data_IF_711019974511
#
_entry.id   IF_711019974511
#
_cell.length_a   1.000
_cell.length_b   1.000
_cell.length_c   1.000
_cell.angle_alpha   90.00
_cell.angle_beta   90.00
_cell.angle_gamma   90.00
#
_symmetry.space_group_name_H-M   'P 1'
#
loop_
_entity.id
_entity.type
_entity.pdbx_description
1 polymer ?
#
# COMPACT_ATOMS: atom_id res chain seq x y z
N UNK A 1 13.58 0.65 29.67
CA UNK A 1 12.38 0.51 29.16
C UNK A 1 12.38 0.56 27.07
N UNK A 2 12.31 -0.61 26.45
CA UNK A 2 12.48 -0.41 25.14
C UNK A 2 11.21 0.09 25.10
N UNK A 3 11.80 1.16 23.66
CA UNK A 3 10.35 1.96 23.13
C UNK A 3 9.17 1.31 22.26
N UNK A 4 8.34 1.09 21.97
CA UNK A 4 7.21 0.74 21.31
C UNK A 4 7.53 0.83 19.75
N UNK A 5 8.07 -0.52 19.42
CA UNK A 5 8.46 -0.74 17.96
C UNK A 5 7.54 0.05 17.40
N UNK A 6 7.75 1.10 15.83
CA UNK A 6 6.93 1.39 15.03
C UNK A 6 6.17 0.35 13.63
N UNK A 7 4.96 0.78 14.32
CA UNK A 7 4.05 -0.38 13.50
C UNK A 7 4.30 0.00 11.91
N UNK A 8 4.13 -0.56 10.84
CA UNK A 8 4.09 -0.35 9.94
C UNK A 8 2.94 -1.48 9.00
N UNK A 9 1.70 -1.03 8.51
CA UNK A 9 1.18 -2.44 8.17
C UNK A 9 1.26 -2.67 6.28
N UNK A 10 1.30 -3.84 6.36
CA UNK A 10 1.51 -4.33 4.81
C UNK A 10 -0.05 -4.71 4.15
N UNK A 11 -0.65 -4.43 3.59
CA UNK A 11 -2.20 -4.77 3.55
C UNK A 11 -2.14 -5.19 2.17
N UNK A 12 -3.47 -5.97 1.51
CA UNK A 12 -3.58 -5.76 -0.02
C UNK A 12 -4.59 -7.67 -0.37
N UNK A 13 -4.26 -7.69 -1.90
CA UNK A 13 -5.16 -8.48 -1.94
C UNK A 13 -4.61 -9.89 -1.62
N UNK A 14 -5.03 -11.52 -1.12
CA UNK A 14 -4.53 -12.44 -1.56
C UNK A 14 -3.85 -12.94 -2.63
N UNK A 15 -2.71 -13.49 -2.61
CA UNK A 15 -1.77 -14.19 -3.65
C UNK A 15 -1.01 -13.19 -3.92
N UNK A 16 -0.60 -11.35 -3.84
CA UNK A 16 -0.19 -10.61 -4.21
C UNK A 16 1.71 -10.64 -3.75
N UNK A 17 1.83 -11.98 -2.86
CA UNK A 17 3.31 -12.36 -2.42
C UNK A 17 3.80 -11.76 -1.14
N UNK A 18 2.69 -10.80 -0.78
CA UNK A 18 3.17 -9.74 0.53
C UNK A 18 3.29 -10.30 2.08
N UNK A 19 3.12 -11.84 1.80
CA UNK A 19 3.83 -12.09 2.98
C UNK A 19 5.41 -12.51 3.20
N UNK A 20 5.94 -13.12 1.76
CA UNK A 20 7.29 -13.10 1.74
C UNK A 20 7.62 -11.74 1.32
N UNK A 21 7.11 -10.75 0.82
CA UNK A 21 7.73 -9.56 1.37
C UNK A 21 7.78 -9.56 2.90
N UNK A 22 6.79 -9.19 3.59
CA UNK A 22 7.17 -9.03 5.18
C UNK A 22 8.02 -9.99 5.66
N UNK A 23 8.04 -11.21 5.37
CA UNK A 23 9.29 -11.71 5.97
C UNK A 23 10.85 -11.63 5.36
N UNK A 24 10.77 -11.30 3.67
CA UNK A 24 11.68 -10.45 3.36
C UNK A 24 11.98 -9.06 4.47
N UNK A 25 11.60 -8.02 4.37
CA UNK A 25 11.91 -6.94 5.39
C UNK A 25 11.84 -7.45 6.49
N UNK A 26 11.50 -8.25 7.41
CA UNK A 26 12.10 -8.61 8.56
C UNK A 26 13.65 -8.62 8.82
N UNK A 27 14.03 -9.62 8.10
CA UNK A 27 15.54 -9.90 7.75
C UNK A 27 16.33 -8.42 7.77
N UNK A 28 15.85 -7.59 7.36
CA UNK A 28 16.68 -6.20 7.18
C UNK A 28 16.34 -5.69 8.43
N UNK A 29 15.06 -5.76 9.51
CA UNK A 29 14.85 -4.47 10.54
C UNK A 29 16.20 -5.25 11.62
N UNK A 30 16.39 -4.12 12.59
CA UNK A 30 16.54 -4.42 13.80
C UNK A 30 15.46 -4.64 14.91
N UNK A 31 15.61 -5.90 15.46
CA UNK A 31 14.32 -5.97 16.68
C UNK A 31 13.91 -5.32 17.48
N UNK A 32 12.94 -4.44 17.80
CA UNK A 32 12.30 -3.67 18.91
C UNK A 32 12.21 -2.26 18.26
N UNK A 33 12.34 -1.92 16.76
CA UNK A 33 12.26 -0.55 16.32
C UNK A 33 11.44 -0.43 15.36
N UNK A 34 11.15 -1.55 14.51
CA UNK A 34 10.31 -1.35 13.92
C UNK A 34 9.26 -2.68 13.62
N UNK A 35 8.33 -2.45 13.52
CA UNK A 35 7.34 -4.30 13.28
C UNK A 35 6.73 -4.27 11.81
N UNK A 36 6.49 -5.21 10.82
CA UNK A 36 5.88 -4.95 9.86
C UNK A 36 4.60 -5.95 10.52
N UNK A 37 3.28 -5.64 10.05
CA UNK A 37 2.27 -6.58 10.39
C UNK A 37 1.36 -6.60 9.23
N UNK A 38 1.08 -7.67 9.05
CA UNK A 38 -0.12 -8.19 7.66
C UNK A 38 -1.36 -7.73 8.04
N UNK A 39 -1.56 -7.54 9.24
CA UNK A 39 -3.17 -7.20 9.81
C UNK A 39 -4.23 -8.06 9.36
N UNK A 40 -4.08 -9.58 10.13
CA UNK A 40 -5.08 -10.99 9.18
C UNK A 40 -6.04 -10.22 9.83
N UNK A 41 -6.78 -9.66 10.86
CA UNK A 41 -7.86 -9.35 11.27
C UNK A 41 -8.73 -8.52 10.26
N UNK A 42 -7.97 -7.48 9.16
CA UNK A 42 -8.25 -6.63 8.50
C UNK A 42 -8.51 -7.77 7.32
N UNK A 43 -7.71 -8.11 6.67
CA UNK A 43 -8.23 -9.12 5.93
C UNK A 43 -9.47 -9.99 6.20
N UNK A 44 -9.68 -10.47 6.92
CA UNK A 44 -10.57 -11.59 7.46
C UNK A 44 -11.87 -10.73 7.28
N UNK A 45 -11.82 -9.51 7.38
CA UNK A 45 -12.89 -8.71 7.55
C UNK A 45 -13.27 -8.15 6.24
N UNK A 46 -12.40 -8.16 5.11
CA UNK A 46 -12.93 -7.92 3.75
C UNK A 46 -13.24 -8.82 2.84
N UNK A 47 -12.55 -10.21 3.71
CA UNK A 47 -13.25 -10.96 2.85
C UNK A 47 -14.95 -11.49 3.40
N UNK A 48 -15.06 -11.47 4.72
CA UNK A 48 -16.28 -11.83 5.45
C UNK A 48 -17.54 -10.38 4.38
N UNK A 49 -16.72 -9.18 4.27
CA UNK A 49 -17.57 -8.50 3.69
C UNK A 49 -18.10 -8.45 1.90
N UNK A 50 -16.83 -9.42 1.49
CA UNK A 50 -17.12 -9.28 0.13
C UNK A 50 -17.70 -11.12 0.09
N UNK A 51 -17.85 -11.67 0.99
CA UNK A 51 -18.84 -13.26 1.11
C UNK A 51 -20.30 -12.66 1.93
N UNK A 52 -20.60 -12.08 2.66
CA UNK A 52 -21.33 -11.42 3.22
C UNK A 52 -22.99 -11.78 2.22
N UNK A 53 -23.91 -12.37 2.58
CA UNK A 53 -25.31 -12.50 1.52
C UNK A 53 -25.83 -10.75 2.08
N UNK A 54 -26.96 -10.48 1.18
CA UNK A 54 -27.46 -8.83 1.06
C UNK A 54 -28.68 -9.08 2.32
N UNK A 55 -28.07 -8.12 2.81
CA UNK A 55 -29.06 -7.69 4.67
C UNK A 55 -28.07 -7.79 5.43
N UNK A 56 -28.97 -8.00 6.89
CA UNK A 56 -28.54 -7.73 8.09
C UNK A 56 -27.25 -8.33 8.37
N UNK A 57 -26.53 -9.31 7.40
CA UNK A 57 -25.12 -10.01 7.95
C UNK A 57 -23.93 -9.10 7.42
N UNK A 58 -24.37 -8.51 5.84
CA UNK A 58 -23.44 -7.64 4.86
C UNK A 58 -23.29 -5.97 6.22
N UNK A 59 -24.23 -5.59 6.62
CA UNK A 59 -24.13 -4.60 7.35
C UNK A 59 -23.41 -4.35 8.67
N UNK A 60 -23.47 -5.29 9.19
CA UNK A 60 -22.83 -5.93 10.51
C UNK A 60 -20.91 -6.20 10.02
N UNK A 61 -20.76 -6.78 8.76
CA UNK A 61 -19.70 -7.14 8.30
C UNK A 61 -19.19 -6.14 7.98
N UNK A 62 -19.66 -5.06 7.88
CA UNK A 62 -19.10 -3.74 6.79
C UNK A 62 -18.74 -3.04 8.09
N UNK A 63 -19.63 -3.01 9.44
CA UNK A 63 -19.54 -2.24 10.64
C UNK A 63 -18.25 -3.13 11.25
N UNK A 64 -18.24 -4.05 11.37
CA UNK A 64 -16.75 -4.67 11.97
C UNK A 64 -15.47 -4.29 10.92
N UNK A 65 -15.44 -4.33 9.88
CA UNK A 65 -14.60 -3.87 8.66
C UNK A 65 -14.01 -2.34 9.08
N UNK A 66 -15.12 -1.57 9.48
CA UNK A 66 -15.24 0.23 9.76
C UNK A 66 -14.15 0.11 10.99
N UNK A 67 -14.76 -0.83 12.35
CA UNK A 67 -14.08 -0.80 13.46
C UNK A 67 -12.86 -1.28 13.48
N UNK A 68 -12.11 -1.82 12.14
CA UNK A 68 -11.15 -2.51 12.48
C UNK A 68 -10.04 -1.42 11.58
N UNK A 69 -10.81 -1.06 10.47
CA UNK A 69 -9.97 -0.15 10.37
C UNK A 69 -9.49 1.13 10.78
N UNK A 70 -10.55 1.73 11.90
CA UNK A 70 -10.35 2.75 12.74
C UNK A 70 -9.11 2.42 13.83
N UNK A 71 -9.47 1.20 14.41
CA UNK A 71 -8.27 0.54 14.72
C UNK A 71 -6.99 0.77 14.37
N UNK A 72 -7.32 0.43 13.02
CA UNK A 72 -5.58 0.59 12.15
C UNK A 72 -4.92 1.80 12.51
N UNK A 73 -5.47 2.28 11.76
CA UNK A 73 -5.59 4.03 11.91
C UNK A 73 -4.96 4.76 12.89
N UNK A 74 -5.52 3.49 14.39
CA UNK A 74 -4.73 4.59 15.34
C UNK A 74 -3.81 4.15 15.65
N UNK A 75 -3.33 2.66 15.20
CA UNK A 75 -2.43 2.03 15.95
C UNK A 75 -1.10 1.77 15.20
N UNK A 76 -1.38 1.85 13.51
CA UNK A 76 -0.18 2.01 12.43
C UNK A 76 0.09 3.40 11.96
N UNK A 77 1.86 3.44 12.45
CA UNK A 77 2.59 4.43 11.41
C UNK A 77 2.68 5.03 10.20
N UNK A 78 2.12 4.06 9.65
CA UNK A 78 2.27 3.91 7.66
C UNK A 78 1.68 2.49 7.51
N UNK A 79 1.08 2.88 6.23
CA UNK A 79 0.02 1.83 5.69
C UNK A 79 0.95 1.57 3.88
N UNK A 80 0.70 0.42 3.68
CA UNK A 80 1.95 -0.05 2.53
C UNK A 80 0.42 -1.15 1.69
N UNK A 81 0.06 -0.76 0.81
CA UNK A 81 -0.66 -1.35 -0.24
C UNK A 81 -0.25 -2.22 -1.03
N UNK A 82 -0.63 -3.84 -1.66
CA UNK A 82 0.31 -4.40 -2.71
C UNK A 82 -0.50 -4.04 -3.80
N UNK A 83 -0.12 -3.74 -5.20
CA UNK A 83 -0.10 -3.66 -5.89
C UNK A 83 -1.08 -4.68 -6.84
N UNK A 84 -1.67 -4.69 -8.01
CA UNK A 84 -2.39 -5.99 -8.58
C UNK A 84 -1.29 -6.31 -9.69
N UNK A 85 -0.21 -5.65 -9.88
CA UNK A 85 0.46 -6.04 -11.24
C UNK A 85 0.60 -7.06 -11.91
N UNK A 86 0.20 -8.13 -11.20
CA UNK A 86 -0.19 -9.70 -12.17
C UNK A 86 -0.99 -10.42 -12.25
N UNK A 87 -2.34 -9.72 -12.45
CA UNK A 87 -3.51 -9.59 -12.58
C UNK A 87 -4.11 -9.60 -13.98
N UNK A 88 -3.33 -10.28 -15.19
CA UNK A 88 -3.91 -10.56 -16.55
C UNK A 88 -5.30 -9.91 -16.62
N UNK A 89 -5.60 -8.54 -16.93
CA UNK A 89 -7.45 -8.20 -17.42
C UNK A 89 -7.84 -9.54 -18.48
N UNK A 90 -9.08 -10.42 -17.64
CA UNK A 90 -9.82 -11.46 -18.08
C UNK A 90 -10.12 -11.00 -19.89
N UNK A 91 -9.26 -11.27 -20.63
CA UNK A 91 -9.43 -11.42 -21.97
C UNK A 91 -10.86 -12.11 -22.60
N UNK A 92 -11.79 -12.02 -21.74
CA UNK A 92 -13.48 -12.69 -22.50
C UNK A 92 -14.51 -11.42 -23.03
N UNK A 93 -14.16 -12.42 -24.21
CA UNK A 93 -15.40 -11.99 -25.58
C UNK A 93 -16.36 -10.60 -25.36
N UNK A 94 -15.65 -9.70 -25.89
CA UNK A 94 -16.89 -8.74 -25.93
C UNK A 94 -18.33 -8.24 -24.78
N UNK A 95 -18.24 -8.22 -23.43
CA UNK A 95 -18.88 -8.22 -22.36
C UNK A 95 -18.11 -7.20 -21.33
N UNK A 96 -18.45 -6.79 -21.06
CA UNK A 96 -17.85 -5.47 -20.03
C UNK A 96 -17.21 -6.17 -18.66
N UNK A 97 -15.76 -6.28 -18.65
CA UNK A 97 -14.91 -7.14 -18.10
C UNK A 97 -15.80 -7.45 -16.23
N UNK A 98 -15.81 -8.19 -15.62
CA UNK A 98 -16.56 -8.73 -14.59
C UNK A 98 -14.88 -8.34 -13.36
N UNK A 99 -15.09 -8.03 -12.53
CA UNK A 99 -13.97 -7.87 -11.71
C UNK A 99 -13.85 -8.81 -10.64
N UNK A 100 -12.41 -9.13 -10.88
CA UNK A 100 -11.89 -10.77 -10.54
C UNK A 100 -11.88 -10.23 -9.14
N UNK A 101 -11.81 -11.54 -8.50
CA UNK A 101 -11.88 -11.83 -6.55
C UNK A 101 -11.06 -10.65 -5.73
N UNK A 102 -9.83 -10.74 -6.56
CA UNK A 102 -8.52 -9.79 -6.40
C UNK A 102 -8.89 -8.45 -6.10
N UNK A 103 -9.44 -7.71 -7.42
CA UNK A 103 -9.93 -6.14 -7.44
C UNK A 103 -10.78 -5.85 -6.89
N UNK A 104 -12.05 -7.51 -6.73
CA UNK A 104 -12.94 -6.57 -5.23
C UNK A 104 -12.61 -6.64 -4.48
N UNK A 105 -11.36 -7.38 -3.61
CA UNK A 105 -10.81 -7.47 -2.08
C UNK A 105 -10.19 -6.09 -2.07
N UNK A 106 -9.58 -5.68 -3.52
CA UNK A 106 -8.28 -4.57 -3.30
C UNK A 106 -9.43 -3.00 -2.70
N UNK A 107 -10.99 -3.58 -4.12
CA UNK A 107 -11.61 -2.26 -3.98
C UNK A 107 -12.30 -2.44 -2.73
N UNK A 108 -12.54 -3.01 -2.21
CA UNK A 108 -13.37 -3.15 -0.84
C UNK A 108 -12.35 -2.77 0.50
N UNK A 109 -10.99 -2.98 0.20
CA UNK A 109 -9.81 -2.94 1.14
C UNK A 109 -9.51 -0.78 1.14
N UNK A 110 -9.57 -0.41 -0.30
CA UNK A 110 -9.82 0.55 -0.33
C UNK A 110 -10.43 1.76 -0.42
N UNK A 111 -11.92 1.16 -0.02
CA UNK A 111 -13.42 1.96 0.45
C UNK A 111 -12.89 2.01 2.04
N UNK A 112 -12.62 0.41 2.73
CA UNK A 112 -12.51 0.66 4.22
C UNK A 112 -11.46 1.88 4.81
N UNK A 113 -10.13 1.80 4.26
CA UNK A 113 -9.10 2.46 4.15
C UNK A 113 -9.41 3.96 4.48
N UNK A 114 -9.97 4.43 3.32
CA UNK A 114 -10.75 5.64 3.18
C UNK A 114 -11.47 6.27 3.70
N UNK A 115 -13.00 5.41 4.22
CA UNK A 115 -13.66 5.66 5.18
C UNK A 115 -12.82 6.14 6.46
N UNK A 116 -11.84 5.22 6.74
CA UNK A 116 -11.55 5.64 7.89
C UNK A 116 -10.56 6.73 7.82
N UNK A 117 -10.43 7.47 7.23
CA UNK A 117 -9.28 8.63 6.62
C UNK A 117 -7.91 8.13 6.68
N UNK A 118 -7.14 6.76 6.34
CA UNK A 118 -6.34 5.68 6.37
C UNK A 118 -5.30 6.48 4.76
N UNK A 119 -4.72 6.68 5.04
CA UNK A 119 -3.54 7.59 3.92
C UNK A 119 -2.98 6.36 3.66
N UNK A 120 -2.59 5.85 2.62
CA UNK A 120 -1.61 4.44 2.02
C UNK A 120 -1.00 4.87 0.89
N UNK A 121 0.36 4.20 1.05
CA UNK A 121 0.91 4.14 -0.23
C UNK A 121 1.20 2.53 -0.95
N UNK A 122 0.67 2.43 -2.22
CA UNK A 122 0.52 1.46 -2.95
C UNK A 122 1.70 0.92 -3.71
N UNK A 123 2.36 -0.34 -3.55
CA UNK A 123 3.24 -0.71 -3.37
C UNK A 123 3.59 -1.63 -5.26
N UNK A 124 4.34 -1.32 -5.98
CA UNK A 124 3.66 -2.14 -7.47
C UNK A 124 5.26 -2.68 -7.87
N UNK A 125 5.44 -3.44 -8.86
CA UNK A 125 6.29 -3.79 -9.61
C UNK A 125 7.12 -5.65 -8.94
N UNK A 126 8.00 -5.97 -9.29
CA UNK A 126 8.29 -7.21 -8.82
C UNK A 126 8.83 -7.04 -7.28
N UNK A 127 9.12 -8.27 -6.92
CA UNK A 127 9.30 -8.44 -5.34
C UNK A 127 10.19 -7.87 -5.22
N UNK A 128 11.40 -7.88 -5.63
CA UNK A 128 12.41 -6.89 -5.40
C UNK A 128 12.44 -5.42 -5.13
N UNK A 129 11.48 -4.88 -6.05
CA UNK A 129 11.27 -3.34 -6.19
C UNK A 129 10.15 -3.14 -5.33
N UNK A 130 9.64 -3.67 -4.63
CA UNK A 130 8.52 -3.72 -3.19
C UNK A 130 9.37 -3.63 -2.46
N UNK A 131 10.39 -5.08 -2.18
CA UNK A 131 10.93 -4.69 -1.24
C UNK A 131 12.04 -3.17 -1.11
N UNK A 132 12.52 -2.70 -2.10
CA UNK A 132 13.08 -1.59 -1.54
C UNK A 132 12.42 -0.44 -1.58
N UNK A 133 10.92 -0.34 -2.20
CA UNK A 133 10.43 0.61 -1.88
C UNK A 133 9.69 0.60 -0.61
N UNK A 134 9.37 -0.62 0.30
CA UNK A 134 8.91 -0.78 1.65
C UNK A 134 10.70 -0.68 2.85
N UNK A 135 11.75 -0.63 2.07
CA UNK A 135 12.63 -0.56 2.59
C UNK A 135 12.65 1.04 3.33
N UNK A 136 12.65 1.81 2.17
CA UNK A 136 12.91 3.24 1.77
C UNK A 136 11.75 3.89 2.66
N UNK A 137 10.69 3.26 2.42
CA UNK A 137 9.27 3.79 3.66
C UNK A 137 9.78 4.09 5.13
N UNK A 138 10.59 2.48 5.43
CA UNK A 138 11.05 2.41 7.03
C UNK A 138 12.06 3.39 7.15
N UNK A 139 13.22 3.43 6.29
CA UNK A 139 14.10 4.75 6.65
C UNK A 139 13.41 6.07 6.66
N UNK A 140 12.55 5.99 6.17
CA UNK A 140 12.32 7.63 6.53
C UNK A 140 11.37 7.60 7.53
N UNK A 141 10.79 6.88 8.28
CA UNK A 141 9.58 6.78 9.21
C UNK A 141 10.19 6.14 10.51
N UNK A 142 11.18 5.34 10.75
CA UNK A 142 11.45 4.83 11.64
C UNK A 142 13.05 4.46 11.34
N UNK A 143 14.46 5.64 11.32
CA UNK A 143 15.64 5.74 10.82
C UNK A 143 16.38 4.41 11.56
N UNK A 144 15.71 4.88 12.82
CA UNK A 144 16.67 3.51 13.84
C UNK A 144 16.47 2.05 14.03
N UNK A 145 15.22 1.67 13.04
CA UNK A 145 15.05 0.67 12.80
C UNK A 145 15.69 0.02 11.80
N UNK A 146 16.57 0.52 10.74
CA UNK A 146 16.97 0.02 9.53
C UNK A 146 18.87 -0.42 9.85
N UNK A 147 19.36 -1.37 9.96
CA UNK A 147 20.30 -1.62 9.81
C UNK A 147 20.99 -1.64 8.22
N UNK A 148 21.82 -0.99 8.01
CA UNK A 148 22.30 -1.12 6.92
C UNK A 148 23.18 -2.36 5.95
N UNK A 149 22.79 -3.33 5.61
CA UNK A 149 23.56 -4.20 4.75
C UNK A 149 25.02 -3.49 4.63
N UNK A 150 26.28 -3.99 4.60
CA UNK A 150 27.22 -3.81 4.06
C UNK A 150 27.30 -3.40 2.63
N UNK A 151 28.05 -2.22 2.24
CA UNK A 151 27.13 -1.31 0.93
C UNK A 151 28.28 -2.16 0.00
N UNK A 152 26.63 -2.79 -1.20
CA UNK A 152 27.28 -3.61 -2.40
C UNK A 152 27.14 -2.23 -2.94
N UNK A 153 28.20 -3.48 -4.52
CA UNK A 153 29.18 -2.25 -5.75
C UNK A 153 27.92 -2.26 -6.68
N UNK A 154 26.45 -1.80 -5.96
CA UNK A 154 25.30 -1.71 -6.40
C UNK A 154 24.74 -0.46 -6.65
N UNK A 155 25.20 0.31 -5.46
CA UNK A 155 24.60 1.30 -4.99
C UNK A 155 25.55 2.83 -5.17
N UNK A 156 26.69 2.94 -6.07
CA UNK A 156 27.33 3.56 -6.65
C UNK A 156 26.57 3.78 -8.34
N UNK A 157 25.24 4.17 -8.62
CA UNK A 157 24.90 5.26 -9.98
C UNK A 157 23.54 5.48 -9.99
N UNK A 158 23.06 6.05 -8.92
CA UNK A 158 21.52 7.37 -8.94
C UNK A 158 22.06 8.46 -9.33
N UNK A 159 22.24 8.65 -10.55
CA UNK A 159 22.11 10.11 -11.27
C UNK A 159 21.61 11.07 -10.85
N UNK A 160 21.86 12.50 -10.46
CA UNK A 160 21.78 13.71 -9.50
C UNK A 160 20.24 13.94 -9.97
N UNK A 161 18.89 13.20 -9.36
CA UNK A 161 17.73 13.80 -9.58
C UNK A 161 17.89 15.45 -9.90
N UNK A 162 17.24 15.84 -10.89
CA UNK A 162 16.66 17.02 -11.19
C UNK A 162 15.78 17.64 -10.28
N UNK A 163 16.29 19.26 -9.64
CA UNK A 163 15.64 20.16 -8.97
C UNK A 163 13.93 19.48 -8.48
N UNK A 164 13.35 19.52 -7.20
CA UNK A 164 12.15 19.18 -6.97
C UNK A 164 11.44 20.26 -7.66
N UNK A 165 10.37 20.39 -8.82
CA UNK A 165 9.69 21.02 -8.92
C UNK A 165 8.46 21.23 -7.87
N UNK A 166 8.17 22.18 -7.35
CA UNK A 166 7.71 22.67 -5.68
C UNK A 166 6.10 22.29 -5.94
N UNK A 167 5.09 21.42 -5.32
CA UNK A 167 4.12 21.26 -5.39
C UNK A 167 3.06 22.38 -5.96
N UNK A 168 2.75 22.66 -6.88
CA UNK A 168 1.70 23.64 -7.30
C UNK A 168 0.41 23.34 -6.66
N UNK A 169 -0.34 23.69 -6.47
CA UNK A 169 -1.47 23.64 -5.64
C UNK A 169 -2.36 24.71 -6.76
N UNK A 170 -3.07 23.46 -7.78
CA UNK A 170 -4.18 23.62 -8.17
C UNK A 170 -5.35 23.28 -7.60
N UNK A 171 -6.00 24.49 -7.11
CA UNK A 171 -7.33 24.47 -6.10
C UNK A 171 -8.06 24.36 -6.98
N UNK A 172 -8.35 23.60 -8.53
CA UNK A 172 -9.16 23.15 -9.50
C UNK A 172 -8.64 22.71 -10.25
N UNK A 173 -8.80 20.61 -9.95
CA UNK A 173 -8.46 19.92 -10.62
C UNK A 173 -9.06 18.83 -11.85
N UNK A 174 -9.69 20.04 -12.74
CA UNK A 174 -10.36 19.41 -13.95
C UNK A 174 -9.79 20.67 -15.06
N UNK A 175 -9.10 21.85 -14.98
CA UNK A 175 -8.96 22.54 -16.20
C UNK A 175 -8.04 22.03 -17.34
N UNK A 176 -8.22 21.87 -18.95
CA UNK A 176 -7.79 20.89 -19.59
C UNK A 176 -6.36 21.92 -19.79
N UNK A 177 -6.21 23.18 -19.65
CA UNK A 177 -5.10 23.53 -20.15
C UNK A 177 -4.08 23.06 -18.62
N UNK A 178 -4.44 22.96 -17.61
CA UNK A 178 -3.51 22.88 -16.43
C UNK A 178 -2.79 21.21 -17.19
N UNK A 179 -3.70 20.24 -17.32
CA UNK A 179 -2.83 18.94 -17.82
C UNK A 179 -2.37 19.04 -19.20
N UNK A 180 -2.53 20.16 -19.97
CA UNK A 180 -1.67 20.04 -21.03
C UNK A 180 -0.25 20.72 -20.81
N UNK A 181 -0.30 21.48 -20.17
CA UNK A 181 0.94 22.46 -19.25
C UNK A 181 1.82 20.88 -18.39
N UNK A 182 1.24 20.18 -17.84
CA UNK A 182 2.05 19.54 -16.75
C UNK A 182 2.51 18.39 -18.36
N UNK A 183 1.91 17.45 -18.93
CA UNK A 183 1.87 16.62 -19.73
C UNK A 183 3.38 17.12 -20.90
N UNK A 184 3.03 18.64 -21.33
CA UNK A 184 4.35 19.36 -22.02
C UNK A 184 5.95 19.19 -21.25
N UNK A 185 5.69 19.95 -20.00
CA UNK A 185 6.74 19.62 -19.01
C UNK A 185 7.55 18.45 -19.01
N UNK A 186 6.86 17.58 -18.75
CA UNK A 186 7.07 15.94 -18.74
C UNK A 186 7.98 15.80 -19.66
N UNK A 187 7.66 16.03 -21.43
CA UNK A 187 8.56 15.32 -22.20
C UNK A 187 9.49 16.33 -22.54
N UNK A 188 9.92 17.28 -22.15
CA UNK A 188 11.01 18.43 -22.41
C UNK A 188 12.02 17.93 -21.72
#
# INVERSE_FOLDING_TARGET
>A
MAADPVRIALLGAPGTGLEALARAVARHLQPGHALVDACPALHAAVSRCLQAPVGPLQDAAQQALAALAATHAATCRATLLGGLDGATPSKASGQTPQPSGQERFDACLRGALSEAGVSYRVLYGSENERLRAVLDAIKKIAPKAYDPPAPTVFDQEAPARPARLRAWSCEKCSDPECEHKLFTALRG
#
